data_IF_760401096331
#
_entry.id   IF_760401096331
#
_cell.length_a   1.000
_cell.length_b   1.000
_cell.length_c   1.000
_cell.angle_alpha   90.00
_cell.angle_beta   90.00
_cell.angle_gamma   90.00
#
_symmetry.space_group_name_H-M   'P 1'
#
loop_
_entity.id
_entity.type
_entity.pdbx_description
1 polymer ?
#
# COMPACT_ATOMS: atom_id res chain seq x y z
N UNK A 1 -14.90 2.87 -27.03
CA UNK A 1 -14.81 3.91 -25.40
C UNK A 1 -14.28 2.65 -24.80
N UNK A 2 -14.84 1.75 -24.21
CA UNK A 2 -14.22 0.37 -23.45
C UNK A 2 -13.07 -0.36 -23.58
N UNK A 3 -13.70 -0.48 -25.11
CA UNK A 3 -12.94 -1.71 -25.66
C UNK A 3 -11.27 -1.47 -25.63
N UNK A 4 -11.32 -0.05 -26.53
CA UNK A 4 -10.14 0.67 -26.37
C UNK A 4 -9.56 1.20 -24.95
N UNK A 5 -10.60 1.87 -23.87
CA UNK A 5 -9.50 1.76 -23.12
C UNK A 5 -8.74 0.18 -22.20
N UNK A 6 -9.52 -0.83 -22.49
CA UNK A 6 -8.76 -2.20 -22.06
C UNK A 6 -7.54 -2.73 -23.21
N UNK A 7 -7.53 -2.18 -24.02
CA UNK A 7 -6.51 -2.70 -25.06
C UNK A 7 -5.51 -1.43 -25.12
N UNK A 8 -5.78 0.19 -24.59
CA UNK A 8 -4.60 0.82 -24.38
C UNK A 8 -3.64 0.44 -23.15
N UNK A 9 -4.61 0.10 -22.12
CA UNK A 9 -4.31 -0.42 -21.00
C UNK A 9 -3.59 -1.49 -20.73
N UNK A 10 -3.87 -2.56 -21.50
CA UNK A 10 -3.05 -3.64 -21.38
C UNK A 10 -1.44 -3.30 -22.05
N UNK A 11 -1.39 -2.78 -22.72
CA UNK A 11 -0.20 -2.45 -24.20
C UNK A 11 0.54 -1.43 -23.12
N UNK A 12 0.31 -0.77 -22.51
CA UNK A 12 0.69 0.43 -21.34
C UNK A 12 1.25 -0.22 -20.14
N UNK A 13 0.06 -1.30 -19.76
CA UNK A 13 0.73 -2.69 -18.50
C UNK A 13 2.30 -3.21 -19.50
N UNK A 14 1.94 -3.71 -20.06
CA UNK A 14 2.59 -4.92 -20.87
C UNK A 14 4.67 -4.12 -21.40
N UNK A 15 4.39 -2.67 -22.10
CA UNK A 15 5.23 -2.10 -22.15
C UNK A 15 6.10 -1.31 -21.17
N UNK A 16 5.56 -1.44 -19.58
CA UNK A 16 6.05 -0.70 -18.80
C UNK A 16 5.90 -1.67 -17.20
N UNK A 17 6.49 -2.57 -16.82
CA UNK A 17 6.32 -3.63 -15.68
C UNK A 17 6.40 -3.04 -14.53
N UNK A 18 7.06 -1.56 -14.90
CA UNK A 18 7.25 -0.84 -13.29
C UNK A 18 5.49 -0.79 -12.72
N UNK A 19 4.72 -0.58 -13.17
CA UNK A 19 3.18 -0.48 -13.16
C UNK A 19 3.05 -1.51 -11.98
N UNK A 20 2.92 -2.76 -12.41
CA UNK A 20 2.97 -4.19 -11.81
C UNK A 20 3.67 -3.94 -10.66
N UNK A 21 4.75 -3.41 -10.54
CA UNK A 21 5.80 -3.61 -9.41
C UNK A 21 5.25 -2.40 -8.37
N UNK A 22 4.62 -1.43 -8.96
CA UNK A 22 4.14 -0.39 -7.58
C UNK A 22 3.07 -1.09 -7.23
N UNK A 23 2.18 -1.91 -7.62
CA UNK A 23 1.24 -2.62 -6.98
C UNK A 23 1.66 -3.74 -5.70
N UNK A 24 2.46 -4.28 -6.64
CA UNK A 24 3.25 -5.47 -6.02
C UNK A 24 3.40 -4.78 -4.23
N UNK A 25 4.73 -3.82 -4.63
CA UNK A 25 5.12 -2.82 -3.55
C UNK A 25 3.82 -2.70 -2.85
N UNK A 26 3.20 -2.07 -3.17
CA UNK A 26 1.47 -1.37 -2.52
C UNK A 26 1.27 -2.64 -1.62
N UNK A 27 1.29 -3.91 -1.84
CA UNK A 27 0.31 -4.55 -1.36
C UNK A 27 1.18 -5.62 -0.12
N UNK A 28 2.60 -5.99 -0.43
CA UNK A 28 3.43 -6.50 -0.07
C UNK A 28 4.14 -5.91 0.72
N UNK A 29 4.05 -4.79 0.59
CA UNK A 29 4.47 -3.70 1.83
C UNK A 29 2.98 -3.35 3.04
N UNK A 30 2.14 -3.52 2.57
CA UNK A 30 0.99 -3.44 3.64
C UNK A 30 1.05 -4.64 4.69
N UNK A 31 1.37 -6.08 3.85
CA UNK A 31 1.34 -6.92 4.87
C UNK A 31 2.45 -7.23 5.92
N UNK A 32 3.68 -6.60 5.71
CA UNK A 32 4.68 -6.42 6.19
C UNK A 32 4.42 -5.26 7.44
N UNK A 33 4.04 -4.21 7.25
CA UNK A 33 3.48 -3.25 8.58
C UNK A 33 2.14 -3.99 8.85
N UNK A 34 1.66 -4.97 8.66
CA UNK A 34 0.61 -5.79 9.63
C UNK A 34 1.49 -6.64 10.29
N UNK A 35 2.07 -7.35 10.02
CA UNK A 35 3.22 -8.10 10.30
C UNK A 35 4.16 -7.42 11.91
N UNK A 36 4.43 -6.36 11.49
CA UNK A 36 5.05 -5.51 12.26
C UNK A 36 4.31 -5.11 13.55
N UNK A 37 2.86 -4.24 12.90
CA UNK A 37 2.38 -4.25 13.73
C UNK A 37 2.25 -4.90 15.13
N UNK A 38 1.37 -6.53 14.26
CA UNK A 38 1.49 -7.53 15.86
C UNK A 38 2.55 -8.25 16.55
N UNK A 39 3.76 -7.94 15.74
CA UNK A 39 5.04 -7.82 16.72
C UNK A 39 5.25 -6.90 17.80
N UNK A 40 4.86 -5.84 17.31
CA UNK A 40 5.27 -4.18 18.16
C UNK A 40 4.24 -4.41 19.56
N UNK A 41 2.60 -5.39 18.75
CA UNK A 41 1.80 -5.07 19.79
C UNK A 41 2.20 -6.08 20.82
N UNK A 42 2.57 -7.28 20.30
CA UNK A 42 2.90 -8.52 21.26
C UNK A 42 4.12 -7.75 22.22
N UNK A 43 5.32 -7.03 22.10
CA UNK A 43 5.76 -6.35 22.78
C UNK A 43 4.93 -5.84 23.83
N UNK A 44 4.18 -4.73 23.56
CA UNK A 44 3.71 -4.03 24.91
C UNK A 44 3.02 -4.73 25.37
N UNK A 45 2.14 -5.81 24.93
CA UNK A 45 1.59 -6.45 25.87
C UNK A 45 2.97 -7.38 27.11
N UNK A 46 3.65 -7.61 26.90
CA UNK A 46 4.56 -8.28 27.24
C UNK A 46 5.27 -7.09 28.32
N UNK A 47 5.64 -5.73 27.82
CA UNK A 47 5.71 -4.78 28.91
C UNK A 47 5.28 -4.46 29.80
N UNK A 48 3.73 -4.14 29.69
CA UNK A 48 2.93 -3.93 30.67
C UNK A 48 2.51 -4.91 31.61
N UNK A 49 2.81 -6.19 31.28
CA UNK A 49 2.42 -6.92 31.88
C UNK A 49 1.37 -7.41 33.26
N UNK A 50 0.37 -6.50 32.66
CA UNK A 50 -0.79 -6.26 32.95
C UNK A 50 -2.57 -6.97 32.50
N UNK A 51 -3.45 -7.26 33.04
CA UNK A 51 -4.53 -8.20 32.19
C UNK A 51 -5.18 -7.08 31.93
N UNK A 52 -5.45 -5.78 32.60
CA UNK A 52 -6.16 -4.97 32.76
C UNK A 52 -6.27 -4.52 31.07
N UNK A 53 -7.63 -4.69 30.46
CA UNK A 53 -8.12 -4.42 29.43
C UNK A 53 -8.01 -3.11 28.57
N UNK A 54 -8.39 -2.08 30.32
CA UNK A 54 -8.54 -0.68 30.20
C UNK A 54 -7.50 0.05 29.34
N UNK A 55 -6.22 -0.88 30.39
CA UNK A 55 -4.74 -0.37 30.07
C UNK A 55 -3.48 -0.23 28.41
N UNK A 56 -3.94 -1.99 28.35
CA UNK A 56 -3.69 -2.17 26.89
C UNK A 56 -4.44 -1.72 26.15
N UNK A 57 -5.69 -1.52 26.00
CA UNK A 57 -6.62 -0.81 24.61
C UNK A 57 -5.67 0.39 24.74
N UNK A 58 -5.08 1.27 25.60
CA UNK A 58 -5.09 2.65 26.27
C UNK A 58 -3.31 2.59 25.33
N UNK A 59 -3.04 2.04 25.68
CA UNK A 59 -1.50 1.53 24.67
C UNK A 59 -1.52 1.05 23.72
N UNK A 60 -2.31 -0.17 22.97
CA UNK A 60 -2.60 -0.49 21.71
C UNK A 60 -2.88 0.51 20.63
N UNK A 61 -3.75 1.33 21.11
CA UNK A 61 -4.72 2.55 19.87
C UNK A 61 -4.09 3.22 19.50
N UNK A 62 -3.27 4.03 19.88
CA UNK A 62 -2.29 4.52 19.21
C UNK A 62 -1.12 4.48 18.29
N UNK A 63 -0.89 3.06 18.56
CA UNK A 63 0.28 2.07 17.81
C UNK A 63 -0.91 1.52 16.50
N UNK A 64 -2.17 1.28 16.36
CA UNK A 64 -2.91 0.38 15.75
C UNK A 64 -3.07 1.78 14.52
N UNK A 65 -3.39 2.96 15.50
CA UNK A 65 -3.87 3.96 14.49
C UNK A 65 -2.23 4.61 13.23
N UNK A 66 -1.06 4.06 14.02
CA UNK A 66 0.03 5.05 13.29
C UNK A 66 0.13 3.97 11.85
N UNK A 67 0.38 2.56 12.40
CA UNK A 67 -0.18 1.39 11.41
C UNK A 67 -0.85 1.92 10.31
N UNK A 68 -2.09 1.93 10.55
CA UNK A 68 -3.37 2.34 10.20
C UNK A 68 -2.86 3.36 8.75
N UNK A 69 -2.32 4.53 9.37
CA UNK A 69 -1.63 5.59 8.89
C UNK A 69 -0.59 5.09 8.07
N UNK A 70 0.10 4.85 8.07
CA UNK A 70 1.14 4.19 7.43
C UNK A 70 0.80 2.98 5.98
N UNK A 71 0.15 2.36 6.32
CA UNK A 71 -0.05 1.09 5.06
C UNK A 71 -1.05 2.59 4.04
N UNK A 72 -2.05 3.73 4.83
CA UNK A 72 -2.69 4.45 3.75
C UNK A 72 -1.91 5.32 3.15
N UNK A 73 -0.51 5.59 3.40
CA UNK A 73 0.49 6.31 2.97
C UNK A 73 1.08 5.42 1.98
N UNK A 74 1.70 4.26 2.32
CA UNK A 74 2.39 3.39 1.44
C UNK A 74 1.29 2.89 0.15
N UNK A 75 -0.10 2.52 0.36
CA UNK A 75 -0.92 2.17 -0.46
C UNK A 75 -1.05 3.79 -2.01
N UNK A 76 -1.08 4.81 -1.33
CA UNK A 76 -1.37 6.33 -1.99
C UNK A 76 -0.29 6.55 -2.53
N UNK A 77 0.73 6.29 -2.04
CA UNK A 77 2.31 6.47 -2.63
C UNK A 77 2.49 5.28 -4.32
N UNK A 78 2.13 3.91 -3.31
CA UNK A 78 1.83 3.00 -4.82
C UNK A 78 1.50 3.69 -5.63
N UNK A 79 -0.09 4.00 -5.67
CA UNK A 79 -0.93 4.67 -6.65
C UNK A 79 -0.67 6.10 -7.54
N UNK A 80 0.56 6.79 -6.58
CA UNK A 80 1.09 7.83 -7.29
C UNK A 80 1.91 7.68 -8.14
N UNK A 81 2.84 6.35 -7.82
CA UNK A 81 3.75 5.47 -8.32
C UNK A 81 3.32 5.37 -9.82
N UNK A 82 2.32 4.42 -9.51
CA UNK A 82 1.49 3.55 -10.86
C UNK A 82 1.06 4.52 -11.49
N UNK A 83 0.39 5.50 -11.41
CA UNK A 83 -0.33 6.95 -12.30
C UNK A 83 0.61 7.78 -12.79
N UNK A 84 1.76 7.73 -12.55
CA UNK A 84 3.04 8.50 -13.02
C UNK A 84 3.49 7.74 -14.11
N UNK A 85 4.18 5.92 -13.36
CA UNK A 85 4.24 4.94 -14.89
C UNK A 85 3.36 4.82 -15.82
N UNK A 86 2.40 4.90 -15.71
CA UNK A 86 1.08 4.91 -16.54
C UNK A 86 1.12 6.15 -17.64
N UNK A 87 1.14 7.35 -17.09
CA UNK A 87 1.00 8.42 -17.85
C UNK A 87 2.10 8.78 -18.73
N UNK A 88 3.19 8.62 -18.32
CA UNK A 88 4.33 8.84 -18.98
C UNK A 88 4.82 7.47 -19.59
N UNK A 89 4.36 6.23 -19.51
CA UNK A 89 4.26 5.42 -21.05
C UNK A 89 3.25 5.88 -22.03
N UNK A 90 1.93 5.92 -21.40
CA UNK A 90 1.26 6.52 -22.49
C UNK A 90 1.55 7.46 -23.19
N UNK A 91 2.64 8.75 -22.75
CA UNK A 91 2.76 10.02 -23.36
C UNK A 91 4.13 8.91 -24.30
N UNK A 92 4.86 8.35 -24.23
CA UNK A 92 5.83 7.51 -25.01
C UNK A 92 5.55 6.65 -26.11
N UNK A 93 4.21 6.09 -25.61
CA UNK A 93 3.44 4.81 -26.77
C UNK A 93 2.34 5.90 -27.73
N UNK A 94 2.80 7.80 -27.37
CA UNK A 94 1.61 8.60 -28.72
C UNK A 94 0.35 7.89 -28.65
N UNK A 95 -0.02 7.37 -27.52
CA UNK A 95 -1.65 7.22 -27.53
C UNK A 95 -2.43 7.90 -26.82
N UNK A 96 -3.80 8.58 -27.61
CA UNK A 96 -4.25 9.97 -27.95
C UNK A 96 -4.86 10.19 -26.34
N UNK A 97 -4.93 11.27 -25.86
CA UNK A 97 -6.21 11.39 -24.53
C UNK A 97 -6.97 10.41 -25.03
#
# INVERSE_FOLDING_TARGET
MKKEFFLNLTRIIEANPKIYLSIIVGISGCLVLFVAEAVHIQKIIELLNTKDQVVLRAAIEPIADKYLWSRWSLLILALIWSSFAYSSTKKKLGLKS
#
